data_IF_332447218760
#
_entry.id   IF_332447218760
#
_cell.length_a   1.000
_cell.length_b   1.000
_cell.length_c   1.000
_cell.angle_alpha   90.00
_cell.angle_beta   90.00
_cell.angle_gamma   90.00
#
_symmetry.space_group_name_H-M   'P 1'
#
loop_
_entity.id
_entity.type
_entity.pdbx_description
1 polymer ?
#
# COMPACT_ATOMS: atom_id res chain seq x y z
N UNK A 1 -21.29 3.37 -2.94
CA UNK A 1 -21.18 2.60 -3.51
C UNK A 1 -20.41 1.41 -3.39
N UNK A 2 -20.24 0.63 -2.98
CA UNK A 2 -19.16 -0.51 -2.87
C UNK A 2 -18.40 -0.49 -4.07
N UNK A 3 -17.12 -0.84 -4.16
CA UNK A 3 -16.32 -0.71 -5.45
C UNK A 3 -16.42 -2.01 -5.67
N UNK A 4 -17.07 -2.16 -7.37
CA UNK A 4 -17.38 -3.38 -8.09
C UNK A 4 -15.74 -4.02 -8.07
N UNK A 5 -15.75 -5.43 -8.37
CA UNK A 5 -14.62 -6.57 -7.58
C UNK A 5 -13.84 -6.51 -9.25
N UNK A 6 -14.36 -5.96 -10.38
CA UNK A 6 -13.57 -5.36 -11.17
C UNK A 6 -12.54 -4.17 -11.23
N UNK A 7 -13.42 -3.39 -10.70
CA UNK A 7 -12.51 -1.99 -9.79
C UNK A 7 -11.71 -2.11 -9.19
N UNK A 8 -11.74 -2.98 -8.23
CA UNK A 8 -10.86 -3.63 -7.31
C UNK A 8 -9.43 -4.37 -8.01
N UNK A 9 -9.99 -5.19 -8.98
CA UNK A 9 -8.97 -5.78 -9.40
C UNK A 9 -7.99 -5.21 -10.63
N UNK A 10 -8.76 -4.09 -11.28
CA UNK A 10 -7.75 -3.00 -12.31
C UNK A 10 -7.21 -2.20 -11.17
N UNK A 11 -7.15 -1.50 -10.10
CA UNK A 11 -6.75 -1.05 -9.10
C UNK A 11 -5.60 -1.92 -8.78
N UNK A 12 -5.23 -3.21 -8.42
CA UNK A 12 -4.73 -4.09 -7.79
C UNK A 12 -3.61 -4.26 -8.73
N UNK A 13 -3.79 -4.54 -10.13
CA UNK A 13 -3.45 -4.69 -11.38
C UNK A 13 -2.51 -3.70 -11.08
N UNK A 14 -2.68 -2.45 -11.19
CA UNK A 14 -2.08 -0.53 -11.44
C UNK A 14 -1.50 -0.69 -9.98
N UNK A 15 -1.40 -1.42 -9.04
CA UNK A 15 -0.59 -1.54 -8.13
C UNK A 15 0.49 -1.93 -8.08
N UNK A 16 0.43 -3.35 -8.57
CA UNK A 16 1.25 -4.16 -8.89
C UNK A 16 2.26 -3.64 -10.04
N UNK A 17 1.85 -3.08 -11.22
CA UNK A 17 2.60 -2.47 -12.10
C UNK A 17 3.30 -1.77 -11.96
N UNK A 18 2.63 -0.38 -11.08
CA UNK A 18 3.56 0.61 -10.40
C UNK A 18 4.69 0.14 -9.11
N UNK A 19 4.48 -0.96 -8.73
CA UNK A 19 5.49 -1.26 -7.45
C UNK A 19 6.21 -2.42 -8.32
N UNK A 20 6.11 -3.20 -9.19
CA UNK A 20 7.21 -4.21 -9.72
C UNK A 20 8.22 -3.36 -10.71
N UNK A 21 8.88 -2.39 -9.88
CA UNK A 21 9.98 -1.92 -10.94
C UNK A 21 11.02 -2.78 -9.81
N UNK A 22 12.61 -3.01 -10.96
CA UNK A 22 13.98 -3.34 -10.82
C UNK A 22 14.03 -3.10 -9.55
N UNK A 23 14.34 -1.34 -9.69
CA UNK A 23 14.99 -0.86 -8.82
C UNK A 23 14.00 -0.46 -7.16
N UNK A 24 14.82 -0.79 -5.97
CA UNK A 24 14.19 -1.03 -4.64
C UNK A 24 14.40 0.19 -4.34
N UNK A 25 14.82 1.69 -4.57
CA UNK A 25 14.84 2.27 -4.50
C UNK A 25 13.29 3.31 -4.61
N UNK A 26 13.23 3.40 -6.23
CA UNK A 26 11.76 3.62 -7.02
C UNK A 26 10.74 3.18 -6.47
N UNK A 27 10.80 1.28 -5.85
CA UNK A 27 9.78 0.97 -5.78
C UNK A 27 9.24 1.66 -4.38
N UNK A 28 10.40 1.56 -3.31
CA UNK A 28 10.08 2.85 -2.14
C UNK A 28 9.44 3.96 -2.11
N UNK A 29 9.86 5.25 -3.57
CA UNK A 29 9.45 6.24 -3.59
C UNK A 29 8.35 6.35 -3.94
N UNK A 30 7.46 4.90 -4.82
CA UNK A 30 6.33 4.95 -5.14
C UNK A 30 4.98 4.54 -3.76
N UNK A 31 6.02 3.39 -3.25
CA UNK A 31 5.26 3.31 -1.63
C UNK A 31 4.63 4.12 -1.85
N UNK A 32 5.84 5.19 -0.73
CA UNK A 32 6.03 6.15 -0.09
C UNK A 32 4.58 7.06 -0.68
N UNK A 33 4.69 7.52 -1.87
CA UNK A 33 3.81 8.48 -2.29
C UNK A 33 2.51 8.07 -2.52
N UNK A 34 2.35 6.55 -2.44
CA UNK A 34 0.71 5.95 -3.01
C UNK A 34 0.20 5.91 -1.16
N UNK A 35 0.96 5.58 -0.16
CA UNK A 35 0.73 5.81 1.47
C UNK A 35 0.29 7.40 1.58
N UNK A 36 1.10 8.06 0.88
CA UNK A 36 0.71 9.55 1.34
C UNK A 36 -0.76 9.79 1.35
N UNK A 37 -0.96 9.69 -0.63
CA UNK A 37 -1.91 9.72 -1.52
C UNK A 37 -3.20 9.17 -0.41
N UNK A 38 -2.93 8.08 0.10
CA UNK A 38 -4.02 7.31 0.85
C UNK A 38 -4.36 7.91 1.92
N UNK A 39 -3.41 8.54 2.83
CA UNK A 39 -3.99 9.12 3.78
C UNK A 39 -4.43 10.63 4.02
N UNK A 40 -4.32 11.64 2.53
CA UNK A 40 -4.95 12.39 2.39
C UNK A 40 -6.15 12.00 1.93
N UNK A 41 -6.37 11.00 1.27
CA UNK A 41 -7.88 10.64 0.59
C UNK A 41 -8.34 10.15 1.82
N UNK A 42 -8.38 9.34 2.68
CA UNK A 42 -9.18 8.82 4.02
C UNK A 42 -8.98 9.91 5.35
N UNK A 43 -8.57 10.83 4.95
CA UNK A 43 -8.14 11.96 6.07
C UNK A 43 -8.14 11.67 7.52
N UNK A 44 -7.36 9.74 7.80
CA UNK A 44 -7.43 9.27 8.72
C UNK A 44 -6.38 8.35 8.61
N UNK A 45 -4.74 8.96 8.60
CA UNK A 45 -3.64 8.40 9.39
C UNK A 45 -3.62 7.18 9.83
N UNK A 46 -3.56 7.69 11.14
CA UNK A 46 -4.04 5.96 11.79
C UNK A 46 -4.61 5.36 11.60
N UNK A 47 -5.74 5.19 11.23
CA UNK A 47 -6.69 4.34 10.26
C UNK A 47 -6.01 3.83 9.59
N UNK A 48 -5.44 4.45 8.32
CA UNK A 48 -4.57 3.33 7.59
C UNK A 48 -3.44 2.75 8.08
N UNK A 49 -2.83 3.42 9.11
CA UNK A 49 -1.66 2.82 9.56
C UNK A 49 -2.37 1.69 10.27
N UNK A 50 -3.44 1.62 10.89
CA UNK A 50 -4.15 -0.19 11.51
C UNK A 50 -4.04 -0.92 10.95
N UNK A 51 -5.08 0.04 9.18
CA UNK A 51 -5.17 -1.49 8.30
C UNK A 51 -3.69 -2.13 7.76
N UNK A 52 -2.74 -1.13 7.38
CA UNK A 52 -1.68 -1.68 6.85
C UNK A 52 -0.73 -2.49 8.05
N UNK A 53 -0.85 -2.26 9.34
CA UNK A 53 -0.08 -3.06 10.43
C UNK A 53 -0.84 -4.36 10.54
N UNK A 54 -2.24 -4.47 10.24
CA UNK A 54 -3.21 -5.57 10.23
C UNK A 54 -2.61 -6.75 9.26
N UNK A 55 -2.62 -6.13 8.00
CA UNK A 55 -1.96 -6.86 6.58
C UNK A 55 -0.94 -7.33 7.34
N UNK A 56 0.02 -6.42 7.31
CA UNK A 56 1.48 -7.23 7.96
C UNK A 56 1.63 -8.01 9.10
N UNK A 57 0.74 -8.00 9.78
CA UNK A 57 0.78 -8.95 11.00
C UNK A 57 0.10 -10.10 10.09
N UNK A 58 -0.54 -10.38 9.37
CA UNK A 58 -1.46 -11.44 8.93
C UNK A 58 -0.38 -12.67 8.16
N UNK A 59 0.29 -11.37 7.64
CA UNK A 59 2.21 -12.01 6.68
C UNK A 59 2.72 -12.72 7.33
N UNK A 60 2.34 -13.69 7.61
CA UNK A 60 3.65 -14.90 8.13
C UNK A 60 5.42 -14.74 7.81
N UNK A 61 6.08 -13.80 7.37
CA UNK A 61 7.57 -13.42 7.49
C UNK A 61 7.76 -12.30 6.53
N UNK A 62 6.78 -11.21 6.77
CA UNK A 62 7.29 -9.70 6.21
C UNK A 62 8.35 -9.48 7.26
N UNK A 63 9.25 -9.15 7.02
CA UNK A 63 10.38 -8.13 7.71
C UNK A 63 9.58 -7.07 8.30
N UNK A 64 9.62 -6.99 9.49
CA UNK A 64 9.62 -5.51 10.54
C UNK A 64 10.12 -4.38 9.63
N UNK A 65 9.55 -3.43 8.90
CA UNK A 65 9.60 -2.33 8.44
C UNK A 65 10.68 -1.23 9.37
N UNK A 66 11.52 -1.52 10.00
CA UNK A 66 12.68 -1.00 10.20
C UNK A 66 12.93 0.47 9.28
N UNK A 67 11.64 1.46 9.83
CA UNK A 67 12.27 2.95 9.52
C UNK A 67 13.29 3.51 10.74
N UNK A 68 14.03 4.05 10.02
CA UNK A 68 15.18 4.12 11.03
C UNK A 68 14.84 5.86 11.99
#
# INVERSE_FOLDING_TARGET
MPLSQQQLDDLLERLIALTNTPDPEDQRDSLARLSLLLIEAVDDATRVQAAVDEILAVQPGAPALNIP
#
